data_IF_640388967616
#
_entry.id   IF_640388967616
#
_cell.length_a   1.000
_cell.length_b   1.000
_cell.length_c   1.000
_cell.angle_alpha   90.00
_cell.angle_beta   90.00
_cell.angle_gamma   90.00
#
_symmetry.space_group_name_H-M   'P 1'
#
loop_
_entity.id
_entity.type
_entity.pdbx_description
1 polymer ?
#
# COMPACT_ATOMS: atom_id res chain seq x y z
N UNK A 1 5.87 20.98 -37.91
CA UNK A 1 5.35 19.97 -36.82
C UNK A 1 3.64 19.83 -37.43
N UNK A 2 3.02 18.62 -37.41
CA UNK A 2 2.08 18.05 -38.03
C UNK A 2 0.89 17.95 -37.14
N UNK A 3 -0.08 18.12 -36.74
CA UNK A 3 -1.03 17.60 -35.94
C UNK A 3 -1.96 18.45 -34.47
N UNK A 4 -2.43 17.97 -34.05
CA UNK A 4 -3.20 19.07 -32.47
C UNK A 4 -2.14 19.21 -31.99
N UNK A 5 -2.44 19.72 -30.72
CA UNK A 5 -1.48 19.89 -29.94
C UNK A 5 -1.90 19.28 -28.76
N UNK A 6 -2.81 18.29 -28.64
CA UNK A 6 -3.69 17.41 -27.54
C UNK A 6 -2.90 16.52 -28.06
N UNK A 7 -2.39 16.13 -29.42
CA UNK A 7 -2.22 14.90 -30.09
C UNK A 7 -0.69 14.75 -29.92
N UNK A 8 -0.12 15.94 -30.09
CA UNK A 8 1.34 16.62 -30.30
C UNK A 8 1.88 16.29 -28.74
N UNK A 9 1.04 16.69 -27.42
CA UNK A 9 1.34 16.56 -26.43
C UNK A 9 0.94 15.46 -25.64
N UNK A 10 0.07 14.56 -26.39
CA UNK A 10 0.19 12.89 -25.93
C UNK A 10 0.91 11.99 -25.76
N UNK A 11 1.86 12.63 -27.13
CA UNK A 11 2.71 11.71 -28.07
C UNK A 11 4.27 12.01 -27.13
N UNK A 12 4.18 13.40 -26.60
CA UNK A 12 5.59 13.97 -26.22
C UNK A 12 5.61 13.55 -24.61
N UNK A 13 4.69 13.30 -24.07
CA UNK A 13 4.20 12.68 -22.42
C UNK A 13 4.06 10.97 -22.30
N UNK A 14 4.36 10.41 -23.57
CA UNK A 14 4.72 9.34 -23.70
C UNK A 14 6.58 8.55 -22.85
N UNK A 15 6.10 7.87 -22.12
CA UNK A 15 7.18 7.35 -20.71
C UNK A 15 8.38 6.51 -21.42
N UNK A 16 8.12 6.09 -23.13
CA UNK A 16 8.90 5.81 -23.59
C UNK A 16 10.18 6.79 -24.23
N UNK A 17 9.70 7.79 -24.17
CA UNK A 17 9.90 9.61 -25.00
C UNK A 17 10.63 10.09 -23.90
N UNK A 18 9.86 10.35 -22.91
CA UNK A 18 10.68 10.85 -21.55
C UNK A 18 11.34 10.24 -20.86
N UNK A 19 11.60 9.36 -21.05
CA UNK A 19 12.53 8.83 -20.01
C UNK A 19 14.11 8.63 -21.31
N UNK A 20 13.98 9.09 -22.68
CA UNK A 20 14.79 8.54 -23.24
C UNK A 20 15.22 9.99 -23.98
N UNK A 21 14.42 11.33 -24.16
CA UNK A 21 14.58 12.61 -24.92
C UNK A 21 13.75 13.67 -23.66
N UNK A 22 14.30 14.66 -24.02
CA UNK A 22 14.11 16.17 -23.44
C UNK A 22 13.02 16.42 -24.91
N UNK A 23 11.60 15.88 -25.00
CA UNK A 23 10.76 16.12 -26.38
C UNK A 23 10.48 17.79 -26.14
N UNK A 24 10.06 18.75 -27.17
CA UNK A 24 10.19 20.23 -27.45
C UNK A 24 8.64 20.26 -28.11
N UNK A 25 7.53 20.59 -27.94
CA UNK A 25 6.79 21.14 -28.90
C UNK A 25 6.70 22.30 -29.40
N UNK A 26 6.97 23.05 -30.51
CA UNK A 26 7.68 24.87 -31.04
C UNK A 26 5.84 24.57 -31.13
N UNK A 27 5.32 26.10 -30.73
CA UNK A 27 4.48 26.73 -31.82
C UNK A 27 4.52 27.46 -32.56
N UNK A 28 3.75 27.73 -33.58
CA UNK A 28 4.06 28.59 -34.66
C UNK A 28 4.62 30.03 -34.45
N UNK A 29 5.28 30.86 -34.66
CA UNK A 29 6.05 31.99 -34.54
C UNK A 29 6.83 32.55 -33.40
N UNK A 30 7.03 30.79 -32.42
CA UNK A 30 7.61 31.40 -31.37
C UNK A 30 9.17 30.62 -31.79
N UNK A 31 10.50 31.07 -31.48
CA UNK A 31 11.89 30.59 -32.12
C UNK A 31 11.92 29.91 -30.79
N UNK A 32 12.50 28.42 -31.09
CA UNK A 32 12.89 27.63 -30.27
C UNK A 32 14.25 27.89 -30.29
N UNK A 33 15.32 27.70 -29.07
CA UNK A 33 16.45 27.91 -28.55
C UNK A 33 17.15 26.38 -28.26
N UNK A 34 18.29 25.98 -29.10
CA UNK A 34 18.83 24.66 -28.54
C UNK A 34 19.79 24.79 -28.46
N UNK A 35 19.98 24.44 -26.99
CA UNK A 35 21.49 24.73 -26.55
C UNK A 35 21.80 22.96 -26.82
N UNK A 36 22.82 23.35 -28.09
CA UNK A 36 23.36 22.48 -28.90
C UNK A 36 25.29 21.90 -28.12
N UNK A 37 25.03 21.49 -27.76
CA UNK A 37 26.60 20.67 -26.83
C UNK A 37 26.46 20.75 -25.38
N UNK A 38 25.13 20.63 -24.56
CA UNK A 38 25.08 20.60 -22.81
C UNK A 38 24.94 19.13 -22.87
N UNK A 39 26.13 18.56 -22.41
CA UNK A 39 25.76 16.79 -21.88
C UNK A 39 24.62 16.97 -21.13
N UNK A 40 23.74 16.50 -21.70
CA UNK A 40 22.44 15.82 -21.18
C UNK A 40 22.80 15.41 -19.75
N UNK A 41 22.66 16.04 -18.63
CA UNK A 41 22.81 15.46 -16.87
C UNK A 41 20.93 14.73 -16.81
N UNK A 42 20.70 13.31 -17.07
CA UNK A 42 20.13 12.88 -16.45
C UNK A 42 19.80 12.91 -15.15
N UNK A 43 18.93 13.43 -14.07
CA UNK A 43 19.00 13.99 -13.04
C UNK A 43 19.31 12.89 -12.42
N UNK A 44 20.46 12.38 -11.42
CA UNK A 44 20.83 11.00 -10.92
C UNK A 44 19.52 10.25 -10.59
N UNK A 45 19.33 8.94 -10.68
CA UNK A 45 18.32 8.23 -10.76
C UNK A 45 18.39 8.44 -8.33
N UNK A 46 17.00 9.07 -8.14
CA UNK A 46 17.05 9.17 -6.99
C UNK A 46 17.69 7.64 -6.24
N UNK A 47 18.35 7.73 -5.63
CA UNK A 47 18.64 6.78 -4.86
C UNK A 47 18.26 6.13 -3.92
N UNK A 48 16.94 5.62 -4.16
CA UNK A 48 16.22 5.15 -2.45
C UNK A 48 17.24 4.74 -1.39
N UNK A 49 17.29 5.08 -0.29
CA UNK A 49 18.17 4.84 0.75
C UNK A 49 17.80 3.38 0.89
N UNK A 50 18.79 2.57 0.92
CA UNK A 50 19.32 1.49 1.28
C UNK A 50 19.25 1.08 2.95
N UNK A 51 18.21 0.35 3.61
CA UNK A 51 18.48 0.73 5.46
C UNK A 51 19.18 -1.35 5.60
N UNK A 52 20.51 -1.40 5.66
CA UNK A 52 20.65 -3.10 5.83
C UNK A 52 20.21 -3.14 7.33
N UNK A 53 19.86 -4.31 7.87
CA UNK A 53 19.17 -4.41 9.15
C UNK A 53 19.56 -6.27 9.52
N UNK A 54 19.07 -6.74 10.52
CA UNK A 54 19.38 -7.98 10.73
C UNK A 54 18.12 -9.10 11.22
N UNK A 55 17.78 -10.30 10.39
CA UNK A 55 17.04 -11.24 10.91
C UNK A 55 17.15 -12.37 11.50
N UNK A 56 16.25 -12.50 12.62
CA UNK A 56 16.61 -13.75 13.60
C UNK A 56 14.95 -14.41 13.50
N UNK A 57 15.48 -16.04 13.28
CA UNK A 57 14.01 -16.71 13.32
C UNK A 57 14.21 -17.61 14.26
N UNK A 58 13.10 -17.67 14.98
CA UNK A 58 12.42 -18.44 16.19
C UNK A 58 11.56 -19.66 15.49
N UNK A 59 11.15 -20.65 16.50
CA UNK A 59 9.78 -21.35 16.16
C UNK A 59 8.50 -20.85 15.66
N UNK A 60 8.30 -19.71 16.60
CA UNK A 60 7.09 -18.98 16.94
C UNK A 60 7.38 -17.83 15.86
N UNK A 61 8.34 -17.12 15.82
CA UNK A 61 8.15 -15.86 15.08
C UNK A 61 9.64 -15.52 14.26
N UNK A 62 9.41 -14.54 13.81
CA UNK A 62 10.16 -14.15 12.56
C UNK A 62 10.82 -12.64 12.96
N UNK A 63 11.81 -12.23 13.86
CA UNK A 63 12.31 -10.69 13.81
C UNK A 63 12.84 -9.36 13.03
N UNK A 64 13.13 -9.17 12.83
CA UNK A 64 13.57 -8.10 11.38
C UNK A 64 14.27 -6.82 12.30
N UNK A 65 15.46 -6.69 12.51
CA UNK A 65 15.62 -5.22 13.43
C UNK A 65 16.34 -4.17 12.16
N UNK A 66 16.05 -3.06 12.02
CA UNK A 66 16.47 -2.33 11.50
C UNK A 66 17.19 -1.02 11.77
N UNK A 67 18.39 -0.14 11.31
CA UNK A 67 18.82 1.02 12.34
C UNK A 67 17.77 1.89 12.61
N UNK A 68 18.33 2.73 13.38
CA UNK A 68 17.09 3.76 14.07
C UNK A 68 16.85 4.68 13.11
N UNK A 69 18.30 4.57 12.16
CA UNK A 69 18.50 6.22 11.12
C UNK A 69 16.86 6.51 10.10
N UNK A 70 16.50 4.99 9.94
CA UNK A 70 15.36 4.84 9.13
C UNK A 70 14.39 5.91 9.18
N UNK A 71 14.05 6.08 10.75
CA UNK A 71 13.29 7.17 11.10
C UNK A 71 13.27 8.32 10.76
N UNK A 72 14.24 9.08 10.71
CA UNK A 72 14.25 10.12 9.97
C UNK A 72 13.33 10.26 8.15
N UNK A 73 13.68 9.18 7.59
CA UNK A 73 12.83 9.50 6.66
C UNK A 73 10.93 10.02 6.63
N UNK A 74 10.53 11.04 6.04
CA UNK A 74 9.02 11.15 6.75
C UNK A 74 7.93 10.08 6.19
N UNK A 75 8.52 9.24 5.44
CA UNK A 75 7.57 7.84 4.65
C UNK A 75 7.55 6.96 6.00
N UNK A 76 8.72 6.88 7.12
CA UNK A 76 8.17 6.27 8.08
C UNK A 76 7.00 6.33 8.77
N UNK A 77 7.05 7.98 8.87
CA UNK A 77 6.12 7.91 9.97
C UNK A 77 4.69 7.61 9.03
N UNK A 78 4.51 7.40 8.10
CA UNK A 78 3.09 6.73 7.55
C UNK A 78 2.96 5.25 7.83
N UNK A 79 4.25 4.71 7.26
CA UNK A 79 4.47 3.30 7.42
C UNK A 79 4.73 2.45 8.83
N UNK A 80 4.79 3.74 10.21
CA UNK A 80 4.55 3.03 11.59
C UNK A 80 3.20 3.83 11.92
N UNK A 81 2.26 4.21 10.96
CA UNK A 81 1.50 5.03 11.57
C UNK A 81 0.52 4.06 13.17
N UNK A 82 0.13 2.93 12.47
CA UNK A 82 -0.57 1.81 13.25
C UNK A 82 0.83 1.05 13.97
N UNK A 83 1.57 1.26 13.87
CA UNK A 83 2.33 0.06 14.72
C UNK A 83 2.35 -1.54 13.70
N UNK A 84 1.01 -1.64 13.09
CA UNK A 84 0.98 -3.33 12.56
C UNK A 84 1.59 -2.91 10.79
N UNK A 85 2.13 -4.53 10.48
CA UNK A 85 2.94 -4.42 8.80
C UNK A 85 2.09 -5.53 8.49
N UNK A 86 2.29 -5.60 7.26
CA UNK A 86 1.82 -6.82 6.78
C UNK A 86 3.16 -7.25 5.32
N UNK A 87 3.39 -8.31 5.92
CA UNK A 87 4.60 -9.06 5.02
C UNK A 87 3.92 -9.96 3.75
N UNK A 88 4.66 -9.75 2.32
CA UNK A 88 4.13 -10.29 1.14
C UNK A 88 5.16 -11.03 0.69
N UNK A 89 5.31 -11.65 0.14
CA UNK A 89 6.20 -11.90 -1.15
C UNK A 89 6.47 -11.69 -2.26
N UNK A 90 6.89 -11.42 -2.99
CA UNK A 90 7.01 -11.03 -4.41
C UNK A 90 7.93 -10.83 -4.99
N UNK A 91 8.25 -12.32 -5.73
CA UNK A 91 9.30 -12.91 -6.44
C UNK A 91 10.36 -13.45 -5.16
N UNK A 92 11.06 -13.06 -4.91
CA UNK A 92 12.31 -13.55 -4.26
C UNK A 92 12.56 -12.59 -3.05
N UNK A 93 11.40 -11.54 -3.02
CA UNK A 93 11.65 -10.30 -2.18
C UNK A 93 10.87 -10.41 -1.21
N UNK A 94 11.01 -10.11 0.25
CA UNK A 94 9.24 -10.01 1.28
C UNK A 94 9.41 -8.23 1.13
N UNK A 95 8.31 -7.60 0.79
CA UNK A 95 7.96 -6.27 0.99
C UNK A 95 6.96 -6.51 2.40
N UNK A 96 7.77 -5.66 3.35
CA UNK A 96 6.91 -5.00 4.37
C UNK A 96 5.96 -4.15 4.00
N UNK A 97 5.20 -3.80 3.93
CA UNK A 97 3.53 -2.46 4.28
C UNK A 97 3.24 -1.89 5.95
N UNK A 98 3.30 -0.90 5.56
CA UNK A 98 1.98 -0.21 6.93
C UNK A 98 0.71 -0.63 6.72
N UNK A 99 -0.05 -0.79 7.77
CA UNK A 99 -1.16 -1.29 7.66
C UNK A 99 -2.42 0.53 7.58
N UNK A 100 -2.73 0.31 6.51
CA UNK A 100 -3.79 1.76 6.90
C UNK A 100 -4.90 1.69 8.29
N UNK A 101 -5.03 2.87 8.59
CA UNK A 101 -6.32 2.59 10.01
C UNK A 101 -7.61 2.37 9.10
N UNK A 102 -8.19 2.43 8.16
CA UNK A 102 -8.87 2.02 7.21
C UNK A 102 -9.12 0.04 7.43
N UNK A 103 -7.50 -0.70 7.49
CA UNK A 103 -7.89 -1.89 6.99
C UNK A 103 -7.30 -2.36 8.47
N UNK A 104 -7.34 -1.75 9.09
CA UNK A 104 -7.15 -2.48 10.91
C UNK A 104 -8.06 -3.51 11.52
N UNK A 105 -9.23 -3.22 11.07
CA UNK A 105 -10.53 -3.99 11.28
C UNK A 105 -10.50 -5.46 10.77
N UNK A 106 -10.39 -5.60 9.61
CA UNK A 106 -10.13 -6.80 8.30
C UNK A 106 -8.57 -7.47 8.80
N UNK A 107 -7.31 -6.53 9.13
CA UNK A 107 -6.33 -7.01 9.64
C UNK A 107 -6.39 -7.91 10.90
N UNK A 108 -6.99 -7.11 11.94
CA UNK A 108 -7.37 -7.52 13.31
C UNK A 108 -7.86 -8.73 13.40
N UNK A 109 -9.12 -9.26 12.38
CA UNK A 109 -9.76 -10.60 12.44
C UNK A 109 -8.97 -11.25 11.45
N UNK A 110 -8.39 -11.00 11.00
CA UNK A 110 -7.17 -12.09 10.53
C UNK A 110 -5.89 -12.97 11.50
N UNK A 111 -5.62 -11.57 11.77
CA UNK A 111 -4.48 -11.85 13.36
C UNK A 111 -5.39 -12.57 14.61
N UNK A 112 -6.49 -12.45 14.89
CA UNK A 112 -7.28 -13.13 15.58
C UNK A 112 -8.04 -13.54 15.13
N UNK A 113 -8.01 -14.99 14.41
CA UNK A 113 -9.30 -15.39 13.93
C UNK A 113 -10.29 -16.24 14.81
N UNK A 114 -9.52 -16.58 15.90
CA UNK A 114 -10.24 -16.95 17.35
C UNK A 114 -11.10 -15.67 18.08
N UNK A 115 -11.21 -14.97 17.61
CA UNK A 115 -11.80 -13.68 18.57
C UNK A 115 -13.55 -14.60 18.15
N UNK A 116 -14.24 -14.30 18.90
CA UNK A 116 -15.31 -15.15 19.10
C UNK A 116 -16.34 -13.44 18.94
N UNK A 117 -16.02 -12.82 17.33
CA UNK A 117 -17.25 -11.78 16.85
C UNK A 117 -18.16 -11.98 16.06
N UNK A 118 -19.21 -11.19 16.04
CA UNK A 118 -20.21 -11.48 14.71
C UNK A 118 -19.70 -11.78 13.63
N UNK A 119 -18.73 -11.10 12.88
CA UNK A 119 -18.55 -10.89 11.35
C UNK A 119 -17.88 -12.40 11.01
N UNK A 120 -17.08 -13.17 11.99
CA UNK A 120 -16.83 -14.81 11.72
C UNK A 120 -17.45 -15.55 12.34
N UNK A 121 -18.65 -15.23 12.85
CA UNK A 121 -19.45 -16.54 13.44
C UNK A 121 -20.54 -16.91 12.40
N UNK A 122 -20.85 -17.79 12.35
CA UNK A 122 -21.61 -19.07 11.04
C UNK A 122 -23.01 -17.94 10.83
N UNK A 123 -24.12 -17.90 11.93
CA UNK A 123 -25.20 -17.37 12.38
C UNK A 123 -25.44 -15.87 12.05
N UNK A 124 -24.01 -15.28 11.64
CA UNK A 124 -23.94 -13.41 11.29
C UNK A 124 -24.76 -13.68 9.46
N UNK A 125 -25.46 -13.23 9.27
CA UNK A 125 -26.33 -12.93 7.68
C UNK A 125 -26.66 -11.35 8.04
N UNK A 126 -26.40 -10.48 7.02
CA UNK A 126 -26.94 -9.11 6.51
C UNK A 126 -26.95 -8.28 8.16
N UNK A 127 -26.00 -8.16 8.49
CA UNK A 127 -26.13 -7.42 10.07
C UNK A 127 -27.07 -8.01 10.99
N UNK A 128 -27.41 -9.23 11.23
CA UNK A 128 -28.57 -9.61 11.81
C UNK A 128 -27.52 -10.93 12.36
N UNK A 129 -28.39 -11.21 13.53
CA UNK A 129 -28.00 -12.47 14.17
C UNK A 129 -29.38 -13.24 13.85
N UNK A 130 -28.72 -14.94 13.57
CA UNK A 130 -29.53 -15.95 12.87
C UNK A 130 -29.48 -16.85 13.88
N UNK A 131 -29.12 -17.43 15.23
CA UNK A 131 -28.62 -18.13 16.40
C UNK A 131 -29.87 -18.21 17.00
N UNK A 132 -30.42 -19.56 17.30
CA UNK A 132 -31.99 -19.33 17.37
C UNK A 132 -31.51 -19.17 19.78
N UNK A 133 -30.57 -19.65 19.67
CA UNK A 133 -30.42 -19.73 21.29
C UNK A 133 -29.75 -18.66 21.88
N UNK A 134 -29.43 -17.80 21.27
CA UNK A 134 -28.68 -16.49 21.08
C UNK A 134 -29.55 -15.59 21.82
N UNK A 135 -29.03 -14.73 22.59
CA UNK A 135 -30.23 -13.60 23.06
C UNK A 135 -30.26 -12.47 22.10
N UNK A 136 -29.41 -12.25 21.59
CA UNK A 136 -29.47 -11.44 20.13
C UNK A 136 -29.98 -12.14 19.10
N UNK A 137 -31.30 -13.10 19.02
CA UNK A 137 -31.32 -13.84 17.81
C UNK A 137 -32.48 -12.44 16.83
N UNK A 138 -32.60 -12.50 15.93
CA UNK A 138 -33.56 -11.37 15.15
C UNK A 138 -32.94 -10.10 15.51
N UNK A 139 -31.80 -9.56 16.20
CA UNK A 139 -31.38 -8.16 16.16
C UNK A 139 -30.27 -7.87 15.89
N UNK A 140 -30.26 -6.45 14.95
CA UNK A 140 -29.12 -5.80 14.35
C UNK A 140 -27.74 -6.03 15.52
N UNK A 141 -26.76 -6.64 14.69
CA UNK A 141 -25.22 -6.60 15.70
C UNK A 141 -24.70 -5.70 15.03
N UNK A 142 -23.51 -5.76 15.72
CA UNK A 142 -22.43 -5.05 15.06
C UNK A 142 -21.33 -5.89 14.63
N UNK A 143 -20.39 -5.62 13.78
CA UNK A 143 -19.63 -7.13 13.14
C UNK A 143 -18.60 -7.41 14.37
N UNK A 144 -17.93 -6.14 14.74
CA UNK A 144 -16.93 -6.48 15.58
C UNK A 144 -17.70 -6.88 17.29
N UNK A 145 -18.89 -6.56 17.18
CA UNK A 145 -19.90 -7.36 18.82
C UNK A 145 -19.34 -8.99 19.04
N UNK A 146 -19.64 -9.09 20.37
CA UNK A 146 -19.38 -10.42 21.07
C UNK A 146 -20.13 -10.93 21.06
N UNK A 147 -20.63 -12.30 20.67
CA UNK A 147 -21.22 -13.47 21.07
C UNK A 147 -21.55 -14.81 21.75
N UNK A 148 -21.97 -14.20 22.89
CA UNK A 148 -21.63 -15.54 24.38
C UNK A 148 -22.01 -17.00 23.50
N UNK A 149 -22.83 -17.11 22.77
CA UNK A 149 -23.01 -18.47 21.83
C UNK A 149 -22.16 -18.30 20.23
N UNK A 150 -21.07 -18.13 20.68
CA UNK A 150 -20.10 -18.19 19.33
C UNK A 150 -20.10 -19.43 18.94
N UNK A 151 -20.04 -19.61 17.17
CA UNK A 151 -19.34 -20.91 16.55
C UNK A 151 -18.69 -20.34 15.53
N UNK A 152 -17.66 -20.94 15.58
CA UNK A 152 -16.32 -20.34 14.50
C UNK A 152 -16.83 -21.44 13.18
N UNK A 153 -16.55 -20.64 11.90
CA UNK A 153 -16.84 -21.57 11.16
C UNK A 153 -15.43 -22.42 10.57
#
# INVERSE_FOLDING_TARGET
>A
VNGKLEDLSALANLESLQSRYQVHIPLPGHPLSLALGTQFKSPPPLREPTFEGTLSESPEQVSIQLPSIITNDARWQSFAETGIIEAQWQGENVILRGVEPAELAAITNRLAPNRAVCDNCQFYQQRSCHHPQSPLFGKMVAPDGYCPEFMAQ
#
